data_IF_159783751180
#
_entry.id   IF_159783751180
#
_cell.length_a   1.000
_cell.length_b   1.000
_cell.length_c   1.000
_cell.angle_alpha   90.00
_cell.angle_beta   90.00
_cell.angle_gamma   90.00
#
_symmetry.space_group_name_H-M   'P 1'
#
loop_
_entity.id
_entity.type
_entity.pdbx_description
1 polymer ?
#
# COMPACT_ATOMS: atom_id res chain seq x y z
N UNK A 1 -9.59 -9.28 17.66
CA UNK A 1 -8.32 -10.20 18.55
C UNK A 1 -7.54 -9.18 18.18
N UNK A 2 -5.88 -9.45 19.11
CA UNK A 2 -4.93 -8.76 19.01
C UNK A 2 -4.21 -8.53 17.61
N UNK A 3 -3.64 -7.86 17.38
CA UNK A 3 -3.04 -7.78 16.04
C UNK A 3 -2.29 -8.61 16.00
N UNK A 4 -1.77 -8.95 14.85
CA UNK A 4 -1.02 -10.23 14.57
C UNK A 4 0.27 -9.44 14.38
N UNK A 5 1.49 -10.25 14.24
CA UNK A 5 2.67 -10.00 13.82
C UNK A 5 2.57 -9.12 12.25
N UNK A 6 2.20 -10.07 11.66
CA UNK A 6 1.92 -9.86 10.36
C UNK A 6 1.46 -8.31 9.66
N UNK A 7 0.03 -8.24 11.14
CA UNK A 7 -0.73 -6.74 10.53
C UNK A 7 -0.05 -5.96 11.44
N UNK A 8 1.11 -5.99 12.19
CA UNK A 8 1.76 -4.85 12.94
C UNK A 8 2.79 -4.37 11.30
N UNK A 9 3.39 -5.64 11.00
CA UNK A 9 4.70 -5.48 9.63
C UNK A 9 3.82 -4.74 8.47
N UNK A 10 2.31 -5.10 8.22
CA UNK A 10 1.85 -3.98 7.26
C UNK A 10 2.00 -3.24 7.86
N UNK A 11 1.01 -2.47 8.93
CA UNK A 11 0.60 -1.02 9.15
C UNK A 11 2.36 -0.75 9.11
N UNK A 12 3.42 -0.97 9.42
CA UNK A 12 4.58 -0.53 9.41
C UNK A 12 5.12 -0.31 8.02
N UNK A 13 4.81 -1.34 6.97
CA UNK A 13 5.45 -1.29 5.73
C UNK A 13 4.53 0.10 5.32
N UNK A 14 3.37 -0.09 5.27
CA UNK A 14 2.41 1.04 4.89
C UNK A 14 3.18 2.52 5.49
N UNK A 15 3.23 2.42 6.67
CA UNK A 15 4.00 3.99 6.99
C UNK A 15 5.33 4.80 6.19
N UNK A 16 6.11 3.73 5.47
CA UNK A 16 7.41 4.01 5.07
C UNK A 16 7.27 4.69 3.34
N UNK A 17 5.44 4.48 2.93
CA UNK A 17 5.23 4.69 1.64
C UNK A 17 5.11 6.42 1.75
N UNK A 18 5.20 6.63 0.61
CA UNK A 18 5.26 8.47 0.72
C UNK A 18 3.10 8.61 0.50
N UNK A 19 2.98 9.97 1.15
CA UNK A 19 1.64 9.82 1.16
C UNK A 19 0.48 9.29 0.44
N UNK A 20 1.49 9.69 -1.17
CA UNK A 20 -0.23 9.92 -1.89
C UNK A 20 -0.03 8.58 -2.50
N UNK A 21 1.20 7.65 -2.32
CA UNK A 21 1.01 5.78 -3.05
C UNK A 21 0.29 5.55 -1.78
N UNK A 22 1.02 5.38 -0.52
CA UNK A 22 0.07 5.00 0.55
C UNK A 22 -1.41 5.38 0.46
N UNK A 23 -1.79 6.53 0.58
CA UNK A 23 -3.13 6.59 0.31
C UNK A 23 -4.42 5.56 -1.00
N UNK A 24 -3.51 5.73 -2.06
CA UNK A 24 -4.10 4.99 -3.08
C UNK A 24 -4.09 3.47 -2.75
N UNK A 25 -2.92 3.03 -1.97
CA UNK A 25 -2.65 1.49 -1.67
C UNK A 25 -4.01 1.12 -0.39
N UNK A 26 -3.70 1.75 0.23
CA UNK A 26 -4.62 2.17 0.99
C UNK A 26 -6.48 1.65 0.57
N UNK A 27 -6.79 2.57 0.12
CA UNK A 27 -7.95 3.12 -0.89
C UNK A 27 -8.42 1.78 -1.36
N UNK A 28 -7.37 1.17 -2.29
CA UNK A 28 -8.00 0.06 -2.80
C UNK A 28 -7.89 -1.39 -2.39
N UNK A 29 -6.52 -1.76 -1.64
CA UNK A 29 -7.05 -2.47 -0.92
C UNK A 29 -7.24 -2.78 0.59
N UNK A 30 -7.37 -1.90 1.56
CA UNK A 30 -8.07 -1.94 2.33
C UNK A 30 -9.60 -1.59 2.45
N UNK A 31 -9.94 -0.24 1.80
CA UNK A 31 -11.22 0.17 0.99
C UNK A 31 -11.92 -0.46 -0.16
N UNK A 32 -11.64 -1.45 -0.88
CA UNK A 32 -12.00 -2.07 -1.65
C UNK A 32 -12.33 -0.69 -2.91
N UNK A 33 -11.78 0.08 -3.27
CA UNK A 33 -12.43 0.92 -4.24
C UNK A 33 -11.25 0.13 -5.36
N UNK A 34 -12.39 0.50 -6.69
CA UNK A 34 -11.63 0.58 -8.01
C UNK A 34 -10.47 1.72 -8.60
N UNK A 35 -9.79 1.26 -9.14
CA UNK A 35 -8.77 2.53 -9.91
C UNK A 35 -9.59 3.71 -10.21
N UNK A 36 -10.52 3.41 -11.21
CA UNK A 36 -11.57 4.31 -11.52
C UNK A 36 -12.09 5.43 -10.22
N UNK A 37 -12.52 4.47 -9.11
CA UNK A 37 -13.19 5.21 -7.76
C UNK A 37 -12.27 5.95 -7.44
N UNK A 38 -10.90 5.07 -7.24
CA UNK A 38 -9.57 6.45 -6.40
C UNK A 38 -9.51 7.27 -7.59
N UNK A 39 -9.66 7.28 -8.84
CA UNK A 39 -9.07 8.57 -9.30
C UNK A 39 -10.09 9.61 -9.44
N UNK A 40 -11.30 8.82 -9.32
CA UNK A 40 -12.46 9.97 -9.22
C UNK A 40 -12.26 10.69 -7.89
N UNK A 41 -12.22 9.91 -6.46
CA UNK A 41 -12.33 10.62 -5.59
C UNK A 41 -10.95 11.59 -5.00
N UNK A 42 -10.07 11.25 -5.39
CA UNK A 42 -8.46 11.79 -5.98
C UNK A 42 -8.43 12.70 -6.34
N UNK A 43 -9.49 12.82 -7.49
CA UNK A 43 -9.47 13.79 -8.68
C UNK A 43 -7.92 13.92 -8.86
N UNK A 44 -7.48 12.62 -9.72
CA UNK A 44 -6.79 11.90 -9.95
C UNK A 44 -6.71 11.32 -10.96
N UNK A 45 -6.23 11.34 -12.51
CA UNK A 45 -5.87 10.46 -13.53
C UNK A 45 -5.37 9.00 -13.21
N UNK A 46 -6.10 8.12 -13.97
CA UNK A 46 -6.33 6.88 -13.38
C UNK A 46 -4.78 5.75 -14.00
N UNK A 47 -4.60 6.57 -14.88
CA UNK A 47 -2.63 6.04 -15.02
C UNK A 47 -1.90 6.27 -13.86
N UNK A 48 -1.66 7.34 -13.56
CA UNK A 48 -1.60 8.09 -11.95
C UNK A 48 -1.86 6.85 -10.78
N UNK A 49 -2.75 6.66 -11.01
CA UNK A 49 -3.59 5.95 -9.72
C UNK A 49 -2.62 4.18 -9.93
N UNK A 50 -3.02 4.01 -11.07
CA UNK A 50 -1.48 2.46 -11.57
C UNK A 50 -0.45 2.57 -10.72
N UNK A 51 0.06 3.59 -11.34
CA UNK A 51 1.57 4.00 -11.49
C UNK A 51 1.84 3.63 -9.47
N UNK A 52 1.04 4.73 -8.98
CA UNK A 52 1.02 4.66 -7.46
C UNK A 52 0.52 3.14 -6.88
N UNK A 53 0.29 2.19 -7.24
CA UNK A 53 -0.03 0.96 -7.13
C UNK A 53 0.26 0.28 -7.38
N UNK A 54 1.14 0.26 -8.55
CA UNK A 54 2.61 -0.55 -8.35
C UNK A 54 3.58 -0.50 -7.73
N UNK A 55 3.70 1.02 -7.63
CA UNK A 55 4.90 1.31 -7.00
C UNK A 55 4.71 1.06 -5.79
N UNK A 56 3.72 1.11 -4.79
CA UNK A 56 3.31 1.13 -3.48
C UNK A 56 3.54 -1.08 -3.11
N UNK A 57 2.80 -1.67 -4.27
CA UNK A 57 3.26 -3.16 -3.99
C UNK A 57 5.00 -3.46 -3.88
N UNK A 58 5.43 -2.66 -5.05
CA UNK A 58 6.77 -3.25 -5.02
C UNK A 58 7.69 -2.86 -3.55
N UNK A 59 7.19 -1.43 -2.80
CA UNK A 59 7.77 -1.11 -1.70
C UNK A 59 7.56 -2.02 -0.73
N UNK A 60 5.87 -2.30 -0.69
CA UNK A 60 5.68 -3.42 0.31
C UNK A 60 6.39 -4.48 0.47
N UNK A 61 6.48 -5.28 -0.77
CA UNK A 61 6.79 -6.54 -1.16
C UNK A 61 8.23 -6.13 -0.26
N UNK A 62 9.01 -5.17 -0.78
CA UNK A 62 10.32 -5.07 -0.09
C UNK A 62 10.37 -5.06 1.37
N UNK A 63 9.63 -4.15 2.18
CA UNK A 63 9.40 -4.10 3.32
C UNK A 63 9.05 -5.14 4.01
N UNK A 64 8.29 -6.05 3.62
CA UNK A 64 7.82 -7.37 4.49
C UNK A 64 8.69 -8.56 3.85
N UNK A 65 9.26 -8.76 2.67
CA UNK A 65 10.47 -9.46 2.56
C UNK A 65 11.37 -9.59 3.35
N UNK A 66 12.05 -7.98 4.22
CA UNK A 66 13.00 -7.77 4.90
C UNK A 66 12.46 -8.37 6.29
N UNK A 67 11.30 -7.91 6.59
CA UNK A 67 10.46 -8.26 8.00
C UNK A 67 10.78 -9.81 8.11
N UNK A 68 10.29 -10.94 7.11
CA UNK A 68 10.30 -11.92 7.14
C UNK A 68 11.07 -12.57 6.71
N UNK A 69 12.92 -12.06 6.52
CA UNK A 69 13.63 -12.48 6.91
C UNK A 69 15.04 -11.91 7.79
N UNK A 70 14.50 -12.21 8.93
CA UNK A 70 15.24 -11.07 9.65
C UNK A 70 17.11 -11.12 10.16
N UNK A 71 17.24 -12.35 9.07
CA UNK A 71 18.43 -13.22 8.71
C UNK A 71 19.26 -13.18 7.81
N UNK A 72 18.76 -12.47 6.99
CA UNK A 72 18.90 -12.39 5.35
C UNK A 72 19.97 -11.60 5.60
#
# INVERSE_FOLDING_TARGET
GPPTEDRVAVVAALRTLPEPVREAVTMHYIGDLSIDQIAHETNTPAGTIKARLHRGRAQLALALQHEENPHG
#
